data_IF_687326279422
#
_entry.id   IF_687326279422
#
_cell.length_a   1.000
_cell.length_b   1.000
_cell.length_c   1.000
_cell.angle_alpha   90.00
_cell.angle_beta   90.00
_cell.angle_gamma   90.00
#
_symmetry.space_group_name_H-M   'P 1'
#
loop_
_entity.id
_entity.type
_entity.pdbx_description
1 polymer ?
#
# COMPACT_ATOMS: atom_id res chain seq x y z
N UNK A 1 49.85 -92.08 -1.28
CA UNK A 1 51.15 -91.28 -0.75
C UNK A 1 51.49 -90.33 -0.37
N UNK A 2 51.29 -89.15 0.37
CA UNK A 2 51.80 -89.42 1.43
C UNK A 2 51.28 -88.48 2.79
N UNK A 3 51.59 -88.42 3.74
CA UNK A 3 51.00 -87.55 5.12
C UNK A 3 51.96 -87.59 5.75
N UNK A 4 52.28 -86.74 6.98
CA UNK A 4 52.15 -84.97 6.53
C UNK A 4 53.49 -84.15 7.05
N UNK A 5 54.12 -82.92 7.54
CA UNK A 5 54.70 -82.84 8.89
C UNK A 5 53.68 -81.59 9.42
N UNK A 6 54.19 -82.68 10.98
CA UNK A 6 53.60 -81.48 12.23
C UNK A 6 54.75 -80.19 12.53
N UNK A 7 54.25 -79.17 13.16
CA UNK A 7 54.90 -78.51 14.38
C UNK A 7 53.74 -76.94 14.25
N UNK A 8 53.72 -76.25 15.24
CA UNK A 8 53.93 -75.97 16.83
C UNK A 8 52.88 -74.95 17.13
N UNK A 9 52.53 -75.22 18.46
CA UNK A 9 52.20 -74.08 19.51
C UNK A 9 53.01 -72.86 19.71
N UNK A 10 52.92 -71.77 19.79
CA UNK A 10 52.65 -70.88 21.24
C UNK A 10 51.56 -69.90 21.72
N UNK A 11 50.96 -69.60 22.77
CA UNK A 11 51.01 -68.63 23.66
C UNK A 11 50.34 -67.37 22.87
N UNK A 12 49.27 -66.58 23.46
CA UNK A 12 49.31 -65.66 24.51
C UNK A 12 48.79 -64.31 23.95
N UNK A 13 47.82 -63.72 24.64
CA UNK A 13 47.10 -62.32 24.34
C UNK A 13 45.89 -61.82 25.15
N UNK A 14 45.60 -60.86 25.97
CA UNK A 14 44.39 -60.29 26.50
C UNK A 14 44.46 -59.42 25.76
N UNK A 15 43.25 -59.09 25.26
CA UNK A 15 42.68 -57.94 24.74
C UNK A 15 41.66 -56.96 25.79
N UNK A 16 41.33 -55.93 26.03
CA UNK A 16 40.96 -55.04 26.27
C UNK A 16 40.11 -53.64 26.73
N UNK A 17 40.76 -52.99 27.50
CA UNK A 17 39.75 -51.64 28.45
C UNK A 17 38.76 -51.28 27.60
N UNK A 18 37.66 -51.64 27.84
CA UNK A 18 36.73 -50.99 27.56
C UNK A 18 36.00 -49.55 28.72
N UNK A 19 36.47 -48.66 28.39
CA UNK A 19 35.72 -48.00 30.06
C UNK A 19 34.67 -47.60 28.71
N UNK A 20 33.46 -47.87 29.74
CA UNK A 20 32.27 -47.17 29.92
C UNK A 20 31.92 -45.63 30.37
N UNK A 21 32.20 -44.91 29.84
CA UNK A 21 31.95 -43.00 30.35
C UNK A 21 30.66 -43.02 30.74
N UNK A 22 29.91 -42.68 31.82
CA UNK A 22 29.06 -42.64 32.32
C UNK A 22 28.63 -40.93 31.77
N UNK A 23 27.90 -40.48 30.73
CA UNK A 23 27.49 -39.15 30.27
C UNK A 23 26.62 -38.98 31.76
N UNK A 24 26.75 -38.14 32.44
CA UNK A 24 26.05 -37.60 33.96
C UNK A 24 25.33 -36.66 33.04
N UNK A 25 24.06 -36.51 32.81
CA UNK A 25 23.37 -35.30 32.04
C UNK A 25 23.01 -34.81 33.56
N UNK A 26 23.46 -33.47 33.88
CA UNK A 26 23.17 -32.68 35.15
C UNK A 26 21.97 -31.50 34.46
N UNK A 27 20.30 -31.85 35.01
CA UNK A 27 19.58 -31.02 34.51
C UNK A 27 19.85 -30.05 35.79
N UNK A 28 20.67 -28.74 35.42
CA UNK A 28 20.38 -27.34 35.71
C UNK A 28 19.02 -26.60 36.08
N UNK A 29 17.67 -27.41 36.84
CA UNK A 29 16.95 -26.58 37.14
C UNK A 29 16.95 -24.66 36.70
N UNK A 30 17.89 -24.42 36.98
CA UNK A 30 17.85 -22.78 37.19
C UNK A 30 17.80 -22.16 35.61
N UNK A 31 19.02 -23.20 34.85
CA UNK A 31 18.80 -22.75 32.86
C UNK A 31 17.69 -22.84 32.90
N UNK A 32 16.86 -24.02 33.17
CA UNK A 32 15.64 -24.48 32.52
C UNK A 32 14.63 -23.04 32.55
N UNK A 33 14.46 -22.89 33.82
CA UNK A 33 13.70 -21.49 34.44
C UNK A 33 14.08 -20.12 33.90
N UNK A 34 15.32 -20.04 33.73
CA UNK A 34 15.69 -18.90 32.96
C UNK A 34 15.11 -18.73 31.27
N UNK A 35 15.53 -19.94 30.98
CA UNK A 35 14.61 -20.28 29.17
C UNK A 35 13.35 -20.52 29.05
N UNK A 36 12.66 -20.79 30.17
CA UNK A 36 11.33 -20.58 29.79
C UNK A 36 10.79 -18.75 30.54
N UNK A 37 11.57 -17.87 31.38
CA UNK A 37 11.31 -16.77 31.26
C UNK A 37 11.36 -16.07 30.47
N UNK A 38 12.59 -16.50 29.24
CA UNK A 38 12.82 -16.00 28.52
C UNK A 38 11.54 -15.94 26.73
N UNK A 39 11.25 -17.05 27.26
CA UNK A 39 10.33 -17.72 26.05
C UNK A 39 8.88 -16.86 26.30
N UNK A 40 8.61 -16.54 27.62
CA UNK A 40 7.26 -15.93 28.33
C UNK A 40 7.69 -14.16 27.94
N UNK A 41 8.83 -13.70 27.94
CA UNK A 41 8.99 -12.41 27.29
C UNK A 41 8.71 -12.42 26.00
N UNK A 42 9.16 -13.47 25.03
CA UNK A 42 9.42 -13.15 23.81
C UNK A 42 7.59 -13.67 23.28
N UNK A 43 6.77 -14.32 23.95
CA UNK A 43 5.65 -14.11 24.01
C UNK A 43 4.43 -13.36 24.41
N UNK A 44 5.07 -12.35 24.95
CA UNK A 44 4.62 -11.40 25.71
C UNK A 44 4.70 -10.19 24.69
N UNK A 45 6.30 -10.23 24.12
CA UNK A 45 6.37 -8.86 22.73
C UNK A 45 5.46 -9.31 21.65
N UNK A 46 5.56 -10.60 21.40
CA UNK A 46 4.88 -10.80 20.47
C UNK A 46 3.37 -10.79 20.46
N UNK A 47 2.76 -10.71 21.62
CA UNK A 47 1.35 -10.29 22.20
C UNK A 47 0.81 -9.04 21.98
N UNK A 48 1.98 -8.28 22.01
CA UNK A 48 1.99 -6.43 21.76
C UNK A 48 1.84 -6.26 20.90
N UNK A 49 2.75 -6.69 19.80
CA UNK A 49 2.99 -6.49 18.18
C UNK A 49 1.89 -7.02 17.39
N UNK A 50 0.97 -8.27 17.47
CA UNK A 50 -0.28 -8.81 16.95
C UNK A 50 -1.43 -7.62 16.30
N UNK A 51 -1.93 -6.74 18.19
CA UNK A 51 -2.83 -6.40 17.53
C UNK A 51 -2.57 -4.77 16.73
N UNK A 52 -1.10 -4.98 16.43
CA UNK A 52 -0.89 -3.35 15.46
C UNK A 52 -1.09 -3.51 14.19
N UNK A 53 -1.31 -5.07 13.70
CA UNK A 53 -1.83 -5.23 12.40
C UNK A 53 -3.37 -4.64 11.58
N UNK A 54 -3.95 -4.73 13.04
CA UNK A 54 -5.23 -4.18 12.82
C UNK A 54 -5.64 -2.83 12.87
N UNK A 55 -4.79 -1.95 13.19
CA UNK A 55 -5.32 -0.48 13.16
C UNK A 55 -5.36 0.00 11.45
N UNK A 56 -6.60 0.33 11.56
CA UNK A 56 -6.71 1.21 9.72
C UNK A 56 -6.42 2.75 10.05
N UNK A 57 -5.91 3.24 9.50
CA UNK A 57 -5.29 4.91 10.18
C UNK A 57 -6.11 5.73 8.75
N UNK A 58 -6.46 4.98 7.41
CA UNK A 58 -6.94 5.66 6.71
C UNK A 58 -8.26 5.83 6.52
N UNK A 59 -8.44 6.87 6.42
CA UNK A 59 -10.12 7.56 6.02
C UNK A 59 -10.34 7.94 4.72
N UNK A 60 -10.52 6.92 4.13
CA UNK A 60 -10.85 6.73 2.30
C UNK A 60 -12.03 7.56 2.19
N UNK A 61 -12.08 8.71 2.15
CA UNK A 61 -13.14 9.65 1.60
C UNK A 61 -12.79 10.56 0.64
N UNK A 62 -13.63 10.62 -0.60
CA UNK A 62 -14.65 9.46 -0.76
C UNK A 62 -14.25 8.44 -0.56
N UNK A 63 -15.31 6.98 -0.57
CA UNK A 63 -14.92 5.96 -0.84
C UNK A 63 -14.58 5.51 -2.48
N UNK A 64 -14.77 4.38 -2.66
CA UNK A 64 -14.41 4.15 -4.09
C UNK A 64 -16.11 3.99 -4.80
N UNK A 65 -16.11 4.52 -5.72
CA UNK A 65 -17.81 4.91 -6.23
C UNK A 65 -17.50 4.71 -7.87
N UNK A 66 -18.82 4.97 -8.34
CA UNK A 66 -18.87 5.08 -9.85
C UNK A 66 -18.17 6.57 -10.52
N UNK A 67 -18.12 7.14 -9.90
CA UNK A 67 -17.23 8.26 -10.19
C UNK A 67 -15.90 8.41 -9.65
N UNK A 68 -15.67 8.34 -8.61
CA UNK A 68 -14.70 8.35 -7.44
C UNK A 68 -13.72 6.46 -7.60
N UNK A 69 -13.42 6.04 -8.74
CA UNK A 69 -12.73 4.98 -8.93
C UNK A 69 -11.19 4.82 -9.03
N UNK A 70 -10.65 4.13 -8.13
CA UNK A 70 -8.70 4.28 -7.58
C UNK A 70 -8.31 3.65 -9.09
N UNK A 71 -8.95 2.84 -9.41
CA UNK A 71 -8.46 1.88 -10.49
C UNK A 71 -8.01 2.55 -11.83
N UNK A 72 -9.13 3.40 -12.42
CA UNK A 72 -8.57 4.32 -13.38
C UNK A 72 -8.88 6.14 -13.15
N UNK A 73 -7.99 6.63 -14.46
CA UNK A 73 -8.17 7.78 -14.57
C UNK A 73 -9.62 8.42 -15.46
N UNK A 74 -10.47 8.70 -14.51
CA UNK A 74 -11.41 9.85 -15.47
C UNK A 74 -10.98 11.03 -16.51
N UNK A 75 -11.45 11.34 -17.22
CA UNK A 75 -11.69 12.30 -18.69
C UNK A 75 -12.04 13.40 -18.17
N UNK A 76 -12.22 15.00 -18.66
CA UNK A 76 -13.10 15.59 -18.00
C UNK A 76 -12.66 16.62 -19.33
N UNK A 77 -13.78 16.55 -20.31
CA UNK A 77 -13.79 17.68 -21.85
C UNK A 77 -14.57 18.70 -21.48
N UNK A 78 -14.14 20.45 -21.30
CA UNK A 78 -14.58 21.08 -21.13
C UNK A 78 -14.73 21.67 -22.63
N UNK A 79 -15.93 22.26 -23.41
CA UNK A 79 -15.91 22.80 -24.29
C UNK A 79 -16.49 24.15 -24.14
N UNK A 80 -16.63 25.57 -24.65
CA UNK A 80 -16.94 26.70 -24.49
C UNK A 80 -16.50 27.35 -25.87
N UNK A 81 -17.22 28.76 -25.55
CA UNK A 81 -17.15 29.79 -26.95
C UNK A 81 -15.57 29.96 -26.54
N UNK A 82 -14.85 30.36 -28.05
CA UNK A 82 -13.43 30.53 -28.27
C UNK A 82 -13.18 31.95 -27.95
N UNK A 83 -14.67 33.01 -27.96
CA UNK A 83 -13.98 34.22 -27.21
C UNK A 83 -13.88 34.03 -25.55
N UNK A 84 -14.67 33.61 -24.59
CA UNK A 84 -14.51 32.68 -23.55
C UNK A 84 -13.48 31.97 -23.45
N UNK A 85 -12.73 30.93 -23.94
CA UNK A 85 -11.64 30.64 -23.96
C UNK A 85 -10.49 31.75 -23.74
N UNK A 86 -10.50 32.08 -24.99
CA UNK A 86 -9.64 33.36 -25.44
C UNK A 86 -9.31 34.52 -24.03
N UNK A 87 -10.70 35.00 -23.75
CA UNK A 87 -10.30 35.64 -22.33
C UNK A 87 -10.15 35.03 -20.54
N UNK A 88 -10.37 33.68 -21.07
CA UNK A 88 -10.10 32.88 -19.78
C UNK A 88 -8.53 32.48 -19.52
N UNK A 89 -7.44 32.41 -21.15
CA UNK A 89 -6.59 32.45 -20.34
C UNK A 89 -5.44 33.01 -21.25
N UNK A 90 -6.45 34.35 -21.23
CA UNK A 90 -5.37 35.67 -21.52
C UNK A 90 -4.63 35.97 -19.80
N UNK A 91 -3.14 36.63 -20.01
CA UNK A 91 -2.58 36.77 -18.66
C UNK A 91 -3.35 38.24 -18.08
N UNK A 92 -3.62 39.04 -18.44
CA UNK A 92 -3.99 40.40 -18.35
C UNK A 92 -5.64 39.58 -17.33
N UNK A 93 -6.32 38.87 -17.69
CA UNK A 93 -7.32 38.56 -16.57
C UNK A 93 -6.95 36.74 -15.94
N UNK A 94 -6.27 36.55 -15.85
CA UNK A 94 -5.09 35.39 -14.98
C UNK A 94 -5.93 35.79 -13.60
N UNK A 95 -6.06 36.59 -12.73
CA UNK A 95 -6.24 36.78 -11.79
C UNK A 95 -8.42 37.37 -11.59
N UNK A 96 -8.72 36.98 -12.65
CA UNK A 96 -10.32 37.12 -13.00
C UNK A 96 -11.19 36.32 -12.20
N UNK A 97 -12.16 36.71 -11.11
CA UNK A 97 -13.06 35.86 -10.52
C UNK A 97 -14.51 35.55 -11.26
N UNK A 98 -14.48 36.20 -12.51
CA UNK A 98 -15.50 35.84 -13.37
C UNK A 98 -15.75 34.54 -13.58
N UNK A 99 -16.77 33.49 -13.29
CA UNK A 99 -16.85 32.36 -14.08
C UNK A 99 -17.50 32.64 -15.33
N UNK A 100 -17.40 32.06 -16.28
CA UNK A 100 -17.74 32.02 -17.63
C UNK A 100 -18.70 30.75 -18.06
N UNK A 101 -19.66 30.98 -19.33
CA UNK A 101 -20.33 29.82 -19.23
C UNK A 101 -19.30 28.50 -20.13
N UNK A 102 -19.50 26.81 -19.96
CA UNK A 102 -18.96 26.17 -20.63
C UNK A 102 -19.96 24.94 -20.09
N UNK A 103 -19.68 23.84 -21.43
CA UNK A 103 -20.67 22.29 -20.86
C UNK A 103 -18.93 21.24 -20.85
N UNK A 104 -19.11 20.47 -19.92
CA UNK A 104 -18.05 19.59 -18.96
C UNK A 104 -18.59 18.26 -19.49
N UNK A 105 -18.25 17.42 -20.12
CA UNK A 105 -18.11 16.29 -20.38
C UNK A 105 -17.44 15.17 -19.48
N UNK A 106 -17.83 14.32 -18.07
CA UNK A 106 -17.42 13.77 -17.75
C UNK A 106 -17.35 12.19 -18.41
N UNK A 107 -16.53 11.62 -18.51
CA UNK A 107 -16.26 9.91 -18.88
C UNK A 107 -15.19 9.35 -18.24
N UNK A 108 -15.46 8.26 -17.49
CA UNK A 108 -14.83 6.99 -17.21
C UNK A 108 -14.91 5.86 -17.83
N UNK A 109 -14.76 4.35 -17.06
CA UNK A 109 -15.46 3.26 -17.89
C UNK A 109 -16.74 3.19 -17.55
N UNK A 110 -17.49 3.43 -16.60
CA UNK A 110 -18.44 3.19 -16.33
C UNK A 110 -19.54 3.94 -16.76
N UNK A 111 -19.41 5.58 -16.66
CA UNK A 111 -19.86 6.76 -16.82
C UNK A 111 -19.51 7.68 -18.40
N UNK A 112 -20.63 8.15 -18.86
CA UNK A 112 -20.05 8.88 -19.79
C UNK A 112 -21.41 9.96 -19.97
N UNK A 113 -20.89 11.44 -19.46
CA UNK A 113 -22.09 12.55 -19.08
C UNK A 113 -21.55 13.21 -19.82
N UNK A 114 -22.69 14.40 -20.52
CA UNK A 114 -22.57 15.88 -20.72
C UNK A 114 -23.21 16.71 -19.54
N UNK A 115 -22.62 17.91 -19.10
CA UNK A 115 -23.26 18.77 -18.12
C UNK A 115 -22.99 20.36 -18.95
N UNK A 116 -24.51 20.71 -19.29
CA UNK A 116 -24.09 21.49 -20.77
C UNK A 116 -23.50 22.95 -20.50
N UNK A 117 -24.67 23.32 -19.12
CA UNK A 117 -24.82 24.67 -18.22
C UNK A 117 -23.68 24.54 -17.05
N UNK A 118 -22.57 24.74 -16.94
CA UNK A 118 -21.71 24.88 -15.85
C UNK A 118 -20.58 26.12 -15.77
N UNK A 119 -20.50 26.89 -14.99
CA UNK A 119 -19.37 28.28 -14.95
C UNK A 119 -18.18 27.65 -14.81
N UNK A 120 -17.13 27.91 -15.43
CA UNK A 120 -15.70 27.82 -14.87
C UNK A 120 -14.90 29.33 -14.79
N UNK A 121 -14.03 29.11 -14.33
CA UNK A 121 -12.85 30.29 -14.11
C UNK A 121 -11.66 29.86 -13.50
N UNK A 122 -10.50 30.42 -13.54
CA UNK A 122 -9.08 30.00 -12.77
C UNK A 122 -9.52 30.40 -11.72
N UNK A 123 -8.49 29.18 -10.67
CA UNK A 123 -7.63 28.98 -9.52
C UNK A 123 -7.05 28.88 -8.83
N UNK A 124 -6.61 29.41 -7.96
CA UNK A 124 -5.11 29.44 -6.79
C UNK A 124 -4.45 30.93 -7.09
N UNK A 125 -3.44 30.68 -6.25
CA UNK A 125 -2.58 31.65 -6.35
C UNK A 125 -1.50 32.06 -6.99
N UNK A 126 -0.65 31.00 -6.90
CA UNK A 126 0.73 30.82 -8.04
C UNK A 126 0.33 30.30 -9.28
N UNK A 127 -0.89 29.53 -9.30
CA UNK A 127 -1.52 28.45 -10.45
C UNK A 127 -1.77 29.52 -11.64
N UNK A 128 -2.11 30.86 -11.45
CA UNK A 128 -2.89 31.27 -12.33
C UNK A 128 -1.65 31.62 -13.87
N UNK A 129 -0.83 31.92 -13.10
CA UNK A 129 0.58 32.24 -14.28
C UNK A 129 1.62 31.24 -14.28
N UNK A 130 1.43 30.04 -14.26
CA UNK A 130 1.55 28.81 -14.62
C UNK A 130 0.63 28.39 -16.48
N UNK A 131 1.56 27.75 -16.94
CA UNK A 131 1.41 27.32 -18.12
C UNK A 131 0.28 25.97 -17.76
N UNK A 132 0.05 25.27 -16.73
CA UNK A 132 -0.21 24.65 -16.40
C UNK A 132 -1.44 24.77 -15.23
N UNK A 133 -2.21 25.55 -16.00
CA UNK A 133 -3.63 26.55 -14.98
C UNK A 133 -4.62 25.22 -14.17
N UNK A 134 -4.83 26.11 -13.13
CA UNK A 134 -5.53 25.29 -12.37
C UNK A 134 -7.20 25.65 -12.40
N UNK A 135 -8.30 25.04 -12.64
CA UNK A 135 -9.35 25.72 -13.02
C UNK A 135 -10.61 24.85 -11.70
N UNK A 136 -11.21 25.76 -11.37
CA UNK A 136 -12.80 25.62 -10.81
C UNK A 136 -13.89 26.13 -11.59
N UNK A 137 -14.51 24.39 -11.56
CA UNK A 137 -16.25 24.15 -12.33
C UNK A 137 -17.28 24.50 -11.06
N UNK A 138 -18.45 25.32 -11.48
CA UNK A 138 -19.22 25.34 -10.62
C UNK A 138 -20.66 24.71 -11.55
N UNK A 139 -21.11 23.80 -11.32
CA UNK A 139 -21.90 23.10 -12.13
C UNK A 139 -23.48 24.02 -11.97
N UNK A 140 -23.54 24.67 -11.03
CA UNK A 140 -24.81 25.48 -11.09
C UNK A 140 -24.41 26.90 -10.88
N UNK A 141 -23.66 27.31 -11.28
CA UNK A 141 -23.57 28.97 -12.22
C UNK A 141 -24.65 29.41 -13.20
N UNK A 142 -24.96 28.68 -13.89
CA UNK A 142 -25.78 29.25 -14.45
C UNK A 142 -27.48 28.10 -14.57
N UNK A 143 -27.44 27.63 -13.42
CA UNK A 143 -28.73 26.76 -13.56
C UNK A 143 -28.36 25.43 -14.09
N UNK A 144 -27.26 25.04 -13.72
CA UNK A 144 -26.92 23.84 -14.44
C UNK A 144 -27.23 22.39 -13.37
N UNK A 145 -27.19 21.28 -13.72
CA UNK A 145 -27.50 20.02 -13.39
C UNK A 145 -26.25 19.90 -12.74
N UNK A 146 -27.22 19.20 -11.03
CA UNK A 146 -26.36 18.87 -9.85
C UNK A 146 -25.31 17.41 -10.60
N UNK A 147 -24.00 17.64 -10.03
CA UNK A 147 -22.92 16.79 -10.44
C UNK A 147 -23.17 15.73 -9.66
N UNK A 148 -23.75 13.88 -10.17
CA UNK A 148 -23.77 12.46 -9.33
C UNK A 148 -24.05 12.96 -8.03
N UNK A 149 -25.17 13.99 -7.51
CA UNK A 149 -25.83 13.99 -6.06
C UNK A 149 -24.71 14.21 -5.03
N UNK A 150 -23.49 14.68 -5.41
CA UNK A 150 -22.19 15.42 -4.87
C UNK A 150 -22.94 16.45 -4.37
N UNK A 151 -22.70 17.36 -3.09
CA UNK A 151 -22.87 18.30 -2.78
C UNK A 151 -21.66 18.82 -2.45
#
# INVERSE_FOLDING_TARGET
>A
MNRPPSLSSPHGGKMSNGQKGVLSACNDSKTFNLFQKNILKFLFIIALLLPSYFLQAQNINPGTDTIYNNQEVAVIEITMNAADKTFLLANENAHSEEYLHASVRFKNSLVDSLLPDVGIRLRGNTSRNHPKKSFKIKFKEFDGSKFFGYK
#
